data_IF_416426877663
#
_entry.id   IF_416426877663
#
_cell.length_a   1.000
_cell.length_b   1.000
_cell.length_c   1.000
_cell.angle_alpha   90.00
_cell.angle_beta   90.00
_cell.angle_gamma   90.00
#
_symmetry.space_group_name_H-M   'P 1'
#
loop_
_entity.id
_entity.type
_entity.pdbx_description
1 polymer ?
#
# COMPACT_ATOMS: atom_id res chain seq x y z
N UNK A 1 -6.14 4.32 21.06
CA UNK A 1 -6.05 5.37 21.91
C UNK A 1 -6.86 6.58 20.80
N UNK A 2 -6.08 6.86 20.08
CA UNK A 2 -6.85 7.74 18.50
C UNK A 2 -8.65 8.13 18.28
N UNK A 3 -9.17 6.42 18.27
CA UNK A 3 -10.83 7.06 17.93
C UNK A 3 -11.05 7.51 19.30
N UNK A 4 -10.56 7.08 20.24
CA UNK A 4 -11.24 8.39 21.72
C UNK A 4 -10.95 9.62 21.58
N UNK A 5 -9.74 10.14 21.32
CA UNK A 5 -9.02 11.48 20.84
C UNK A 5 -9.87 12.31 20.07
N UNK A 6 -10.31 11.19 18.91
CA UNK A 6 -10.86 11.91 17.64
C UNK A 6 -12.61 12.04 17.87
N UNK A 7 -13.08 11.14 18.73
CA UNK A 7 -14.33 11.51 19.21
C UNK A 7 -14.77 12.24 20.20
N UNK A 8 -13.93 12.75 21.13
CA UNK A 8 -13.38 13.97 21.94
C UNK A 8 -13.24 15.30 21.16
N UNK A 9 -12.87 15.22 20.41
CA UNK A 9 -12.08 16.31 19.30
C UNK A 9 -13.48 16.86 18.77
N UNK A 10 -14.46 16.07 17.95
CA UNK A 10 -15.78 16.28 17.27
C UNK A 10 -16.80 16.43 18.60
N UNK A 11 -16.76 16.04 19.54
CA UNK A 11 -17.89 16.33 20.92
C UNK A 11 -17.34 18.01 21.36
N UNK A 12 -16.31 18.31 21.17
CA UNK A 12 -15.95 19.45 21.86
C UNK A 12 -16.23 20.38 20.60
N UNK A 13 -16.19 19.90 19.58
CA UNK A 13 -15.95 20.78 18.52
C UNK A 13 -17.74 21.29 17.93
N UNK A 14 -18.11 20.37 18.31
CA UNK A 14 -19.91 20.45 17.90
C UNK A 14 -20.74 20.48 18.92
N UNK A 15 -19.94 19.71 20.17
CA UNK A 15 -20.58 20.41 21.33
C UNK A 15 -20.80 21.73 21.84
N UNK A 16 -19.14 22.19 22.11
CA UNK A 16 -18.91 23.52 22.72
C UNK A 16 -19.61 24.89 21.43
N UNK A 17 -19.49 24.75 20.33
CA UNK A 17 -20.07 25.25 19.18
C UNK A 17 -21.50 25.45 19.18
N UNK A 18 -22.46 24.51 20.02
CA UNK A 18 -23.91 24.39 19.78
C UNK A 18 -24.33 25.36 21.21
N UNK A 19 -23.11 24.81 22.69
CA UNK A 19 -23.36 25.40 23.72
C UNK A 19 -23.35 26.90 23.41
N UNK A 20 -22.08 27.13 23.43
CA UNK A 20 -21.68 28.10 23.08
C UNK A 20 -22.80 29.54 22.34
N UNK A 21 -23.00 28.84 21.25
CA UNK A 21 -24.22 29.75 20.11
C UNK A 21 -25.72 29.78 21.15
N UNK A 22 -26.07 28.80 22.02
CA UNK A 22 -27.64 28.76 22.76
C UNK A 22 -27.08 29.67 23.66
N UNK A 23 -25.88 29.57 24.89
CA UNK A 23 -25.77 30.43 25.68
C UNK A 23 -25.27 32.10 25.34
N UNK A 24 -25.43 32.41 24.55
CA UNK A 24 -24.47 33.69 23.71
C UNK A 24 -23.03 33.80 24.05
N UNK A 25 -22.22 33.04 24.49
CA UNK A 25 -20.73 33.10 24.86
C UNK A 25 -19.96 32.84 23.56
N UNK A 26 -19.29 33.75 23.20
CA UNK A 26 -18.42 33.67 22.53
C UNK A 26 -17.07 33.40 22.78
N UNK A 27 -16.56 33.10 24.07
CA UNK A 27 -15.15 32.99 24.45
C UNK A 27 -15.28 31.10 24.19
N UNK A 28 -16.80 30.27 24.65
CA UNK A 28 -17.12 28.70 24.55
C UNK A 28 -16.91 28.52 22.67
N UNK A 29 -17.77 29.57 22.09
CA UNK A 29 -17.11 29.04 20.38
C UNK A 29 -15.65 29.58 20.25
N UNK A 30 -15.21 30.12 20.62
CA UNK A 30 -14.05 30.34 20.04
C UNK A 30 -12.76 29.14 20.71
N UNK A 31 -13.48 28.74 22.02
CA UNK A 31 -12.72 27.75 22.25
C UNK A 31 -12.71 26.59 21.67
N UNK A 32 -14.15 26.38 21.62
CA UNK A 32 -14.81 24.79 20.68
C UNK A 32 -13.91 24.86 19.06
N UNK A 33 -13.60 26.18 18.57
CA UNK A 33 -13.50 26.58 17.35
C UNK A 33 -11.55 26.07 17.18
N UNK A 34 -10.93 26.54 18.24
CA UNK A 34 -9.35 25.95 17.74
C UNK A 34 -9.35 24.56 19.07
N UNK A 35 -9.87 24.67 20.05
CA UNK A 35 -9.71 23.37 20.78
C UNK A 35 -9.75 21.93 20.19
N UNK A 36 -11.07 22.05 19.50
CA UNK A 36 -11.97 20.87 18.56
C UNK A 36 -10.76 20.34 17.53
N UNK A 37 -10.13 21.16 16.24
CA UNK A 37 -9.38 20.92 16.04
C UNK A 37 -8.08 20.76 16.32
N UNK A 38 -7.51 21.19 17.10
CA UNK A 38 -6.23 20.85 17.78
C UNK A 38 -6.51 19.28 17.85
N UNK A 39 -6.79 19.15 18.81
CA UNK A 39 -7.42 17.25 19.40
C UNK A 39 -7.83 16.98 18.60
N UNK A 40 -8.07 17.05 17.12
CA UNK A 40 -8.37 16.06 15.69
C UNK A 40 -6.80 16.10 15.63
N UNK A 41 -5.78 17.57 15.20
CA UNK A 41 -4.78 17.38 14.72
C UNK A 41 -3.91 16.32 14.93
N UNK A 42 -3.75 16.30 17.30
CA UNK A 42 -2.73 15.56 17.95
C UNK A 42 -3.54 13.79 17.53
N UNK A 43 -4.77 13.49 17.41
CA UNK A 43 -5.71 11.91 17.00
C UNK A 43 -4.42 11.78 15.74
N UNK A 44 -4.40 12.86 15.14
CA UNK A 44 -3.58 12.36 13.61
C UNK A 44 -1.94 12.71 13.73
N UNK A 45 -1.94 12.95 14.77
CA UNK A 45 -0.09 13.14 15.01
C UNK A 45 0.12 11.24 15.49
N UNK A 46 -0.75 11.19 16.59
CA UNK A 46 -0.25 9.69 17.24
C UNK A 46 -0.27 8.76 16.63
N UNK A 47 -1.86 8.51 15.44
CA UNK A 47 -1.82 7.60 14.32
C UNK A 47 -0.43 7.73 13.46
N UNK A 48 0.22 8.92 13.03
CA UNK A 48 1.32 8.64 12.39
C UNK A 48 2.36 8.16 13.05
N UNK A 49 2.72 8.49 14.51
CA UNK A 49 3.35 7.82 15.13
C UNK A 49 3.19 6.59 15.87
N UNK A 50 2.37 6.02 15.97
CA UNK A 50 1.79 4.23 15.80
C UNK A 50 2.25 3.85 14.73
N UNK A 51 2.02 3.81 13.82
CA UNK A 51 2.67 3.80 12.34
C UNK A 51 4.43 3.73 12.03
N UNK A 52 4.97 4.63 12.62
CA UNK A 52 6.62 4.75 12.57
C UNK A 52 7.07 3.86 13.51
N UNK A 53 6.80 3.65 15.00
CA UNK A 53 6.63 2.82 15.57
C UNK A 53 6.38 1.31 15.29
N UNK A 54 5.04 1.24 14.59
CA UNK A 54 5.19 -0.25 13.69
C UNK A 54 6.25 -0.82 13.50
N UNK A 55 6.69 0.45 12.04
CA UNK A 55 7.91 0.29 11.45
C UNK A 55 9.07 -0.28 11.92
N UNK A 56 9.32 0.62 12.92
CA UNK A 56 10.72 0.52 13.59
C UNK A 56 10.72 -0.92 14.95
N UNK A 57 9.02 -1.13 14.69
CA UNK A 57 9.11 -3.23 15.37
C UNK A 57 8.86 -3.91 14.27
N UNK A 58 9.34 -3.89 13.33
CA UNK A 58 8.77 -4.98 12.35
C UNK A 58 7.51 -5.55 12.24
N UNK A 59 6.60 -4.49 13.31
CA UNK A 59 4.88 -5.36 13.34
C UNK A 59 4.23 -5.01 12.08
N UNK A 60 3.59 -6.30 11.62
CA UNK A 60 2.83 -6.47 10.34
C UNK A 60 1.90 -5.26 9.81
N UNK A 61 2.33 -4.25 8.54
CA UNK A 61 1.38 -2.85 8.32
C UNK A 61 -0.02 -3.11 8.75
N UNK A 62 -0.67 -2.60 8.81
CA UNK A 62 -2.14 -2.57 9.35
C UNK A 62 -3.07 -1.85 8.07
N UNK A 63 -4.20 -2.22 7.81
CA UNK A 63 -4.78 -2.18 6.66
C UNK A 63 -4.78 -0.85 5.97
N UNK A 64 -5.18 0.11 7.10
CA UNK A 64 -5.04 2.16 6.92
C UNK A 64 -3.06 1.86 6.15
N UNK A 65 -2.19 1.83 6.93
CA UNK A 65 -1.02 2.01 6.42
C UNK A 65 -0.64 1.76 4.94
N UNK A 66 -0.79 0.39 4.79
CA UNK A 66 -1.20 -0.46 3.45
C UNK A 66 -1.65 0.60 2.43
N UNK A 67 -2.89 0.87 2.85
CA UNK A 67 -3.71 1.88 1.78
C UNK A 67 -2.94 3.30 2.09
N UNK A 68 -2.25 3.96 2.74
CA UNK A 68 -1.42 5.05 2.86
C UNK A 68 -0.06 5.28 2.28
N UNK A 69 0.48 3.96 2.21
CA UNK A 69 1.45 3.65 1.31
C UNK A 69 1.46 3.51 -0.19
N UNK A 70 0.18 2.56 -0.89
CA UNK A 70 0.14 2.58 -2.07
C UNK A 70 -0.36 3.97 -2.12
N UNK A 71 -1.47 4.75 -1.56
CA UNK A 71 -1.84 5.95 -1.94
C UNK A 71 -0.55 7.13 -2.59
N UNK A 72 0.51 7.17 -1.55
CA UNK A 72 1.60 7.60 -1.42
C UNK A 72 2.62 7.41 -2.39
N UNK A 73 2.56 6.39 -2.97
CA UNK A 73 3.56 5.40 -3.56
C UNK A 73 4.27 6.33 -4.71
N UNK A 74 5.42 6.35 -5.06
CA UNK A 74 5.77 7.11 -6.49
C UNK A 74 5.52 6.00 -7.41
N UNK A 75 4.81 7.12 -8.66
CA UNK A 75 4.53 6.11 -9.53
C UNK A 75 6.01 6.25 -10.94
N UNK A 76 6.44 4.94 -11.74
CA UNK A 76 7.32 5.00 -12.44
C UNK A 76 6.68 4.36 -13.82
N UNK A 77 7.93 4.66 -14.80
CA UNK A 77 7.50 3.86 -16.15
C UNK A 77 7.91 2.41 -15.98
N UNK A 78 7.25 1.18 -15.83
CA UNK A 78 7.65 -0.56 -15.96
C UNK A 78 8.22 -0.52 -17.04
N UNK A 79 9.26 -1.24 -17.30
CA UNK A 79 10.01 -1.35 -18.50
C UNK A 79 10.29 -2.83 -18.20
N UNK A 80 9.81 -4.17 -18.90
CA UNK A 80 10.50 -5.21 -18.70
C UNK A 80 10.63 -6.03 -20.50
N UNK A 81 11.41 -4.93 -21.32
CA UNK A 81 12.18 -5.20 -22.60
C UNK A 81 12.75 -6.40 -22.53
N UNK A 82 14.03 -6.21 -21.79
CA UNK A 82 15.06 -7.00 -21.43
C UNK A 82 14.82 -8.58 -21.01
N UNK A 83 13.57 -8.81 -20.71
CA UNK A 83 12.90 -10.05 -20.20
C UNK A 83 12.06 -10.80 -20.98
N UNK A 84 11.89 -9.78 -21.96
CA UNK A 84 10.15 -10.11 -23.15
C UNK A 84 9.10 -9.72 -22.92
N UNK A 85 9.12 -9.34 -21.61
CA UNK A 85 7.41 -9.25 -20.61
C UNK A 85 6.92 -8.05 -20.88
N UNK A 86 5.99 -8.13 -21.70
CA UNK A 86 5.53 -6.64 -22.45
C UNK A 86 4.05 -5.70 -20.98
N UNK A 87 4.41 -4.90 -21.11
CA UNK A 87 3.51 -4.21 -19.74
C UNK A 87 2.26 -3.41 -20.68
N UNK A 88 1.24 -3.75 -20.27
CA UNK A 88 -0.11 -3.29 -20.19
C UNK A 88 -0.26 -1.78 -19.83
N UNK A 89 -1.06 -0.99 -20.32
CA UNK A 89 -1.62 -0.94 -21.41
C UNK A 89 -0.38 -0.70 -22.25
N UNK A 90 0.62 0.36 -22.10
CA UNK A 90 1.97 0.49 -22.85
C UNK A 90 2.81 0.81 -22.26
N UNK A 91 4.20 0.61 -22.23
CA UNK A 91 5.66 0.61 -21.91
C UNK A 91 5.48 1.69 -21.11
N UNK A 92 5.22 2.81 -21.66
CA UNK A 92 5.31 4.62 -20.64
C UNK A 92 3.70 4.24 -19.92
N UNK A 93 3.17 3.09 -19.51
CA UNK A 93 2.25 3.54 -18.69
C UNK A 93 2.81 3.59 -17.01
N UNK A 94 2.62 4.75 -16.38
CA UNK A 94 3.53 4.83 -15.17
C UNK A 94 2.43 4.11 -13.87
N UNK A 95 3.73 2.75 -13.33
CA UNK A 95 3.08 2.28 -11.88
C UNK A 95 3.64 2.43 -10.79
N UNK A 96 2.62 2.56 -9.66
CA UNK A 96 2.82 2.52 -8.48
C UNK A 96 4.31 1.54 -8.25
N UNK A 97 5.21 2.12 -7.56
CA UNK A 97 6.37 1.00 -6.84
C UNK A 97 5.64 0.81 -5.09
N UNK A 98 5.99 -0.04 -5.16
CA UNK A 98 4.94 -0.27 -3.68
C UNK A 98 5.66 -1.33 -3.46
N UNK A 99 6.44 -0.66 -2.00
CA UNK A 99 7.80 -1.58 -0.90
C UNK A 99 6.93 -2.21 -0.09
N UNK A 100 6.81 -3.21 0.57
CA UNK A 100 6.34 -3.63 1.51
C UNK A 100 7.01 -4.81 2.25
N UNK A 101 7.51 -4.60 3.65
CA UNK A 101 8.34 -5.32 4.13
C UNK A 101 9.67 -5.80 3.23
N UNK A 102 10.06 -4.93 2.71
CA UNK A 102 11.48 -5.53 1.85
C UNK A 102 10.80 -6.38 0.36
N UNK A 103 9.72 -6.57 0.09
CA UNK A 103 9.23 -7.07 -0.74
C UNK A 103 8.27 -5.91 -2.03
N UNK A 104 8.84 -5.78 -3.30
CA UNK A 104 8.61 -5.18 -4.30
C UNK A 104 7.21 -5.74 -4.90
N UNK A 105 6.21 -4.75 -4.74
CA UNK A 105 4.86 -5.34 -5.27
C UNK A 105 4.55 -4.27 -6.92
N UNK A 106 3.74 -4.79 -7.49
CA UNK A 106 3.32 -3.79 -8.60
C UNK A 106 1.61 -4.51 -8.49
N UNK A 107 1.14 -3.45 -9.48
CA UNK A 107 -0.35 -4.07 -9.47
C UNK A 107 -0.47 -5.02 -11.17
N UNK A 108 -0.82 -5.77 -10.86
CA UNK A 108 -0.78 -6.96 -11.26
C UNK A 108 -1.41 -6.88 -12.99
N UNK A 109 -2.43 -5.66 -12.81
CA UNK A 109 -2.45 -5.36 -14.39
C UNK A 109 -1.69 -4.83 -15.37
N UNK A 110 -0.11 -4.70 -14.76
CA UNK A 110 1.02 -4.49 -15.55
C UNK A 110 1.30 -5.96 -16.48
N UNK A 111 1.26 -6.71 -15.73
CA UNK A 111 0.74 -8.17 -16.35
C UNK A 111 0.00 -8.83 -17.03
N UNK A 112 -0.79 -8.02 -17.53
CA UNK A 112 -2.03 -8.22 -18.09
C UNK A 112 -1.96 -9.50 -19.04
N UNK A 113 -1.20 -8.98 -19.94
CA UNK A 113 -0.80 -10.02 -20.63
C UNK A 113 -0.75 -12.16 -20.73
N UNK A 114 0.37 -11.41 -19.27
CA UNK A 114 1.08 -12.94 -19.02
C UNK A 114 0.10 -13.19 -18.33
N UNK A 115 -1.56 -12.94 -17.64
CA UNK A 115 -2.05 -13.25 -16.50
C UNK A 115 -3.66 -13.94 -16.74
N UNK A 116 -3.99 -15.21 -16.48
CA UNK A 116 -5.22 -15.42 -16.53
C UNK A 116 -5.79 -15.38 -14.50
N UNK A 117 -6.99 -15.01 -14.82
CA UNK A 117 -7.84 -15.85 -13.59
C UNK A 117 -8.78 -16.10 -13.53
N UNK A 118 -9.02 -16.89 -12.11
CA UNK A 118 -10.38 -17.98 -12.49
C UNK A 118 -10.42 -17.51 -10.92
N UNK A 119 -11.61 -16.77 -10.15
CA UNK A 119 -12.33 -16.29 -9.32
C UNK A 119 -11.05 -15.43 -8.26
N UNK A 120 -10.24 -16.08 -7.56
CA UNK A 120 -8.98 -15.78 -6.55
C UNK A 120 -8.22 -16.06 -6.89
N UNK A 121 -7.41 -17.09 -7.81
CA UNK A 121 -6.44 -17.73 -8.45
C UNK A 121 -6.16 -16.71 -9.44
N UNK A 122 -4.88 -16.44 -9.71
CA UNK A 122 -3.83 -16.00 -10.83
C UNK A 122 -3.01 -16.84 -11.33
N UNK A 123 -3.09 -16.95 -12.28
CA UNK A 123 -2.03 -17.90 -13.39
C UNK A 123 -1.06 -16.68 -13.73
N UNK A 124 0.08 -17.02 -13.87
CA UNK A 124 1.24 -16.10 -14.25
C UNK A 124 1.90 -16.63 -14.98
N UNK A 125 2.09 -16.40 -16.04
CA UNK A 125 2.98 -17.32 -17.45
C UNK A 125 3.51 -16.10 -18.23
N UNK A 126 4.45 -15.93 -17.29
CA UNK A 126 6.01 -14.81 -18.10
C UNK A 126 6.53 -16.27 -19.03
N UNK A 127 6.98 -15.20 -19.97
CA UNK A 127 8.27 -15.92 -21.00
C UNK A 127 9.31 -16.70 -20.42
N UNK A 128 9.73 -18.11 -20.74
CA UNK A 128 11.13 -18.80 -20.61
C UNK A 128 10.70 -19.23 -19.19
N UNK A 129 9.69 -19.38 -18.65
CA UNK A 129 9.52 -20.01 -17.13
C UNK A 129 8.02 -20.60 -16.67
N UNK A 130 8.22 -21.33 -15.57
CA UNK A 130 6.98 -21.71 -15.40
C UNK A 130 5.78 -21.10 -14.93
N UNK A 131 4.85 -21.72 -15.25
CA UNK A 131 3.87 -20.88 -14.95
C UNK A 131 3.36 -20.94 -13.32
N UNK A 132 3.41 -19.62 -13.04
CA UNK A 132 3.60 -19.72 -11.24
C UNK A 132 1.40 -19.55 -10.77
N UNK A 133 0.67 -20.01 -9.95
CA UNK A 133 -0.31 -19.96 -9.49
C UNK A 133 -0.47 -19.06 -8.41
N UNK A 134 -0.82 -18.40 -8.10
CA UNK A 134 -1.54 -17.34 -6.81
C UNK A 134 -2.33 -17.31 -6.53
N UNK A 135 -3.00 -17.34 -5.08
CA UNK A 135 -4.05 -17.06 -4.99
C UNK A 135 -4.13 -15.88 -4.18
N UNK A 136 -4.79 -14.74 -4.25
CA UNK A 136 -4.92 -13.51 -3.74
C UNK A 136 -6.16 -13.41 -2.35
N UNK A 137 -5.16 -12.84 -1.59
CA UNK A 137 -5.73 -12.50 -0.25
C UNK A 137 -6.80 -11.25 -0.49
N UNK A 138 -7.54 -11.36 0.75
CA UNK A 138 -8.48 -10.12 0.48
C UNK A 138 -7.87 -8.70 1.36
N UNK A 139 -6.94 -9.00 1.72
CA UNK A 139 -6.16 -8.08 2.50
C UNK A 139 -4.85 -8.43 2.25
N UNK A 140 -3.57 -7.56 2.58
CA UNK A 140 -2.31 -7.17 3.11
C UNK A 140 -1.84 -8.39 4.25
N UNK A 141 -1.31 -9.19 4.10
CA UNK A 141 -0.50 -9.54 5.27
C UNK A 141 1.12 -9.88 4.84
N UNK A 142 1.64 -10.00 5.69
CA UNK A 142 3.15 -10.19 5.93
C UNK A 142 3.60 -11.30 4.92
N UNK A 143 4.46 -11.31 4.13
CA UNK A 143 4.95 -11.68 3.38
C UNK A 143 4.20 -12.44 2.11
N UNK A 144 2.73 -12.01 1.88
CA UNK A 144 1.74 -12.28 0.97
C UNK A 144 1.92 -12.27 -0.35
N UNK A 145 2.07 -13.47 -1.13
CA UNK A 145 2.35 -13.01 -2.30
C UNK A 145 1.19 -12.08 -3.30
N UNK A 146 0.13 -12.25 -3.41
CA UNK A 146 -0.96 -11.95 -3.46
C UNK A 146 -2.12 -11.24 -3.31
N UNK A 147 -1.82 -9.54 -3.15
CA UNK A 147 -3.41 -9.05 -1.99
C UNK A 147 -4.36 -7.96 -3.13
N UNK A 148 -5.55 -7.57 -2.48
CA UNK A 148 -6.39 -6.69 -3.33
C UNK A 148 -6.31 -5.70 -2.19
N UNK A 149 -6.47 -4.84 -2.42
CA UNK A 149 -6.44 -3.37 -2.09
C UNK A 149 -7.20 -2.36 -3.26
N UNK A 150 -8.13 -1.28 -2.59
CA UNK A 150 -8.73 -0.49 -3.13
C UNK A 150 -9.30 -0.96 -5.00
N UNK A 151 -9.87 -1.78 -5.32
CA UNK A 151 -10.10 -2.43 -6.29
C UNK A 151 -8.71 -2.86 -7.32
N UNK A 152 -8.02 -3.06 -6.79
CA UNK A 152 -6.81 -3.73 -7.90
C UNK A 152 -6.00 -4.65 -6.66
N UNK A 153 -5.76 -5.68 -7.51
CA UNK A 153 -4.79 -6.47 -7.14
C UNK A 153 -2.67 -6.25 -7.61
N UNK A 154 -2.31 -6.59 -6.16
CA UNK A 154 -1.14 -6.40 -6.36
C UNK A 154 -0.40 -7.64 -6.26
N UNK A 155 0.64 -7.65 -7.23
CA UNK A 155 1.81 -9.10 -6.90
C UNK A 155 3.33 -8.55 -6.40
N UNK A 156 3.76 -9.80 -5.66
CA UNK A 156 4.73 -9.68 -5.57
C UNK A 156 5.58 -10.04 -6.38
N UNK A 157 6.52 -9.19 -6.79
CA UNK A 157 7.04 -9.37 -7.79
C UNK A 157 8.52 -10.54 -7.64
N UNK A 158 8.96 -11.18 -6.55
CA UNK A 158 9.60 -12.32 -6.16
C UNK A 158 8.82 -13.63 -6.21
N UNK A 159 7.76 -13.23 -5.89
CA UNK A 159 6.31 -14.45 -6.07
C UNK A 159 6.67 -14.31 -7.37
N UNK A 160 6.72 -14.45 -8.42
CA UNK A 160 6.45 -14.69 -9.95
C UNK A 160 7.96 -14.75 -10.55
N UNK A 161 8.74 -14.64 -9.47
CA UNK A 161 10.40 -14.69 -10.23
C UNK A 161 11.27 -13.73 -10.84
N UNK A 162 10.30 -12.31 -10.43
CA UNK A 162 10.91 -10.79 -11.05
C UNK A 162 11.70 -10.11 -9.96
N UNK A 163 12.43 -9.22 -10.62
CA UNK A 163 12.49 -8.45 -9.49
C UNK A 163 12.30 -7.09 -9.92
N UNK A 164 12.67 -5.84 -9.26
CA UNK A 164 12.47 -4.46 -9.92
C UNK A 164 13.57 -3.81 -9.69
N UNK A 165 14.31 -3.05 -10.13
CA UNK A 165 15.56 -2.65 -10.06
C UNK A 165 14.85 -0.92 -10.54
N UNK A 166 15.03 0.45 -9.39
CA UNK A 166 14.83 1.78 -10.29
C UNK A 166 16.07 1.98 -10.31
N UNK A 167 15.84 2.92 -11.43
CA UNK A 167 16.73 3.38 -12.72
C UNK A 167 16.78 4.88 -13.03
N UNK A 168 16.77 5.74 -13.53
CA UNK A 168 16.39 7.15 -13.56
C UNK A 168 14.53 7.03 -14.08
N UNK A 169 13.83 7.43 -13.27
CA UNK A 169 12.74 7.56 -12.90
C UNK A 169 12.13 6.11 -13.82
N UNK A 170 12.34 5.09 -13.84
CA UNK A 170 11.69 3.66 -14.40
C UNK A 170 12.14 2.55 -13.59
N UNK A 171 11.00 1.52 -13.59
CA UNK A 171 11.28 0.54 -13.02
C UNK A 171 11.88 -0.58 -14.25
N UNK A 172 13.11 -0.84 -14.12
CA UNK A 172 13.22 -2.15 -15.12
C UNK A 172 13.28 -3.68 -14.28
N UNK A 173 12.79 -4.44 -14.60
CA UNK A 173 12.47 -5.82 -14.78
C UNK A 173 12.87 -6.91 -14.96
N UNK A 174 13.46 -7.27 -14.13
CA UNK A 174 15.23 -8.70 -13.99
C UNK A 174 14.32 -9.87 -13.86
N UNK A 175 14.97 -10.48 -14.52
CA UNK A 175 14.95 -12.31 -13.36
C UNK A 175 15.55 -12.34 -12.57
N UNK A 176 15.11 -13.14 -11.51
CA UNK A 176 15.97 -13.66 -10.02
C UNK A 176 16.30 -14.90 -11.12
N UNK A 177 17.56 -14.92 -10.87
CA UNK A 177 18.16 -16.32 -11.17
C UNK A 177 18.02 -16.90 -10.32
N UNK A 178 17.19 -18.20 -10.08
CA UNK A 178 17.31 -19.43 -8.77
C UNK A 178 18.86 -19.88 -9.12
N UNK A 179 19.56 -18.99 -8.31
CA UNK A 179 20.71 -19.75 -7.72
C UNK A 179 20.21 -21.46 -7.53
N UNK A 180 20.35 -22.36 -8.29
CA UNK A 180 20.21 -23.75 -7.76
C UNK A 180 21.03 -23.79 -6.47
N UNK A 181 20.77 -23.39 -5.35
CA UNK A 181 22.08 -24.36 -4.07
C UNK A 181 21.11 -25.46 -4.72
N UNK A 182 21.79 -26.49 -5.14
CA UNK A 182 22.08 -28.23 -4.65
C UNK A 182 22.38 -27.85 -3.46
N UNK A 183 21.75 -28.26 -2.37
CA UNK A 183 21.90 -28.86 -1.20
C UNK A 183 21.99 -30.52 -1.37
N UNK A 184 23.46 -30.72 -2.15
CA UNK A 184 24.00 -32.12 -2.09
C UNK A 184 24.72 -32.19 -0.76
N UNK A 185 24.34 -32.78 0.11
CA UNK A 185 24.96 -32.83 1.82
C UNK A 185 24.36 -33.83 2.12
#
# INVERSE_FOLDING_TARGET
MRAIIDLFGYLILAGGTFVGLTSGSVTLVVLSLFGGPVLLGLGHLIGIAENVQARLLNLAPTPDTVRSLIKNAPAYVVDGSDIGVAVYPSADAPYKWIELNGEVYVRSRALRNYIESVDNRYSFALPDRETVVLRASDRYSDGVPLFWSEGHVYVMLSAIGLSGIRENDRISLRTIRQTGEGNDR
#
